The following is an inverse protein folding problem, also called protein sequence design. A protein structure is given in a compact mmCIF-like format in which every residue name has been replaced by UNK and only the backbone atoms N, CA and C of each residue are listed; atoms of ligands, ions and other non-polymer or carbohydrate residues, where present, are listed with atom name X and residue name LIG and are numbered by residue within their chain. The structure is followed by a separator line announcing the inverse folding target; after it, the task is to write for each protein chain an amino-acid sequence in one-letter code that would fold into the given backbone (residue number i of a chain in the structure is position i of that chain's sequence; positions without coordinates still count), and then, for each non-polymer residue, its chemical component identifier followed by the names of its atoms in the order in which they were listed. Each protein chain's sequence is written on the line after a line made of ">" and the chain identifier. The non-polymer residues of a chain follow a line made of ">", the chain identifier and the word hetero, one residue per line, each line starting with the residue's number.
data_IF_585720809410
#
_entry.id   IF_585720809410
#
_cell.length_a   1.000
_cell.length_b   1.000
_cell.length_c   1.000
_cell.angle_alpha   90.00
_cell.angle_beta   90.00
_cell.angle_gamma   90.00
#
_symmetry.space_group_name_H-M   'P 1'
#
loop_
_entity.id
_entity.type
_entity.pdbx_description
1 polymer ?
#
# COMPACT_ATOMS: atom_id res chain seq x y z
N UNK A 1 7.24 10.24 -2.86
CA UNK A 1 6.22 10.70 -2.66
C UNK A 1 5.64 11.78 -3.73
N UNK A 2 6.41 12.73 -3.58
CA UNK A 2 6.45 13.53 -4.60
C UNK A 2 5.83 13.60 -5.99
N UNK A 3 6.48 12.41 -6.77
CA UNK A 3 5.91 12.22 -8.19
C UNK A 3 4.25 11.89 -8.07
N UNK A 4 4.12 11.12 -6.23
CA UNK A 4 2.65 10.74 -6.58
C UNK A 4 1.76 11.93 -6.08
N UNK A 5 2.13 12.98 -5.41
CA UNK A 5 1.80 14.55 -5.40
C UNK A 5 1.35 15.20 -6.74
N UNK A 6 2.39 15.02 -7.46
CA UNK A 6 2.38 15.77 -8.59
C UNK A 6 1.25 15.62 -9.79
N UNK A 7 1.27 14.26 -9.31
CA UNK A 7 0.35 13.29 -10.49
C UNK A 7 -1.12 13.43 -10.12
N UNK A 8 -1.27 13.49 -8.50
CA UNK A 8 -2.89 12.95 -8.33
C UNK A 8 -3.56 14.31 -8.26
N UNK A 9 -3.00 15.19 -7.23
CA UNK A 9 -3.20 16.41 -7.30
C UNK A 9 -4.06 17.12 -8.48
N UNK A 10 -3.71 17.23 -9.49
CA UNK A 10 -3.98 17.82 -11.10
C UNK A 10 -4.97 16.78 -11.30
N UNK A 11 -5.08 15.65 -10.94
CA UNK A 11 -6.44 15.04 -11.46
C UNK A 11 -7.62 14.93 -10.52
N UNK A 12 -7.31 14.92 -9.44
CA UNK A 12 -8.31 16.01 -8.25
C UNK A 12 -8.70 17.04 -8.99
N UNK A 13 -8.09 17.87 -9.12
CA UNK A 13 -8.69 19.32 -9.49
C UNK A 13 -9.68 18.46 -10.92
N UNK A 14 -9.11 17.98 -11.55
CA UNK A 14 -10.16 17.59 -13.34
C UNK A 14 -11.46 17.07 -12.53
N UNK A 15 -11.40 16.27 -11.60
CA UNK A 15 -12.29 15.21 -11.48
C UNK A 15 -13.46 15.76 -10.18
N UNK A 16 -12.75 16.38 -9.97
CA UNK A 16 -13.63 17.28 -8.72
C UNK A 16 -15.13 17.98 -9.36
N UNK A 17 -14.68 18.55 -10.51
CA UNK A 17 -15.76 19.36 -11.24
C UNK A 17 -17.01 18.07 -11.97
N UNK A 18 -16.28 16.77 -12.13
CA UNK A 18 -17.16 16.15 -13.58
C UNK A 18 -18.16 15.33 -12.10
N UNK A 19 -18.01 15.00 -11.06
CA UNK A 19 -18.40 14.69 -9.79
C UNK A 19 -17.84 12.96 -9.69
N UNK A 20 -17.14 12.85 -10.70
CA UNK A 20 -16.72 11.23 -10.95
C UNK A 20 -15.08 11.31 -11.22
N UNK A 21 -14.58 10.11 -10.62
CA UNK A 21 -13.82 9.77 -10.99
C UNK A 21 -12.85 8.43 -10.19
N UNK A 22 -11.83 7.89 -10.47
CA UNK A 22 -11.08 7.01 -9.33
C UNK A 22 -10.03 7.24 -9.50
N UNK A 23 -9.03 6.45 -8.27
CA UNK A 23 -7.75 7.17 -8.32
C UNK A 23 -6.73 6.03 -7.76
N UNK A 24 -6.32 5.19 -7.73
CA UNK A 24 -5.92 4.01 -7.26
C UNK A 24 -4.31 4.42 -7.06
N UNK A 25 -3.68 4.41 -5.83
CA UNK A 25 -2.57 4.91 -5.15
C UNK A 25 -1.61 3.39 -4.73
N UNK A 26 -0.47 3.39 -5.23
CA UNK A 26 0.36 1.75 -5.14
C UNK A 26 1.00 2.15 -3.80
N UNK A 27 0.45 1.38 -2.91
CA UNK A 27 2.03 1.68 -1.78
C UNK A 27 2.08 0.13 -1.42
N UNK A 28 2.08 -0.64 -0.45
CA UNK A 28 2.91 -2.00 0.24
C UNK A 28 2.39 -2.07 1.43
N UNK A 29 2.59 -3.45 2.31
CA UNK A 29 2.46 -4.11 2.85
C UNK A 29 3.37 -3.49 4.00
N UNK A 30 4.61 -3.25 3.36
CA UNK A 30 5.58 -2.42 4.08
C UNK A 30 5.50 -0.90 4.42
N UNK A 31 4.53 -0.10 3.97
CA UNK A 31 3.72 1.24 4.52
C UNK A 31 3.02 0.82 5.81
N UNK A 32 3.11 -0.20 6.40
CA UNK A 32 2.20 -0.30 8.07
C UNK A 32 3.23 0.09 9.08
N UNK A 33 3.96 -0.41 8.71
CA UNK A 33 5.30 -0.14 9.85
C UNK A 33 6.65 0.56 9.34
N UNK A 34 7.81 1.18 10.17
CA UNK A 34 8.76 1.29 9.59
C UNK A 34 9.72 -0.22 9.67
N UNK A 35 10.29 -0.76 8.72
CA UNK A 35 11.02 -1.78 8.03
C UNK A 35 12.51 -1.11 8.60
N UNK A 36 13.16 -2.42 9.75
CA UNK A 36 14.32 -2.38 9.99
C UNK A 36 15.75 -2.31 8.64
N UNK A 37 14.95 -3.34 7.62
CA UNK A 37 15.67 -3.47 6.66
C UNK A 37 15.35 -2.83 5.54
N UNK A 38 14.85 -1.95 5.87
CA UNK A 38 14.48 -0.95 4.35
C UNK A 38 13.43 0.53 5.22
N UNK A 39 14.13 1.38 5.72
CA UNK A 39 13.29 2.02 6.66
C UNK A 39 13.17 3.44 5.23
N UNK A 40 13.47 3.98 4.72
CA UNK A 40 13.75 4.79 3.61
C UNK A 40 12.06 4.53 2.41
N UNK A 41 11.93 2.86 2.30
CA UNK A 41 11.24 2.10 1.55
C UNK A 41 9.56 2.04 2.38
N UNK A 42 9.66 1.66 3.40
CA UNK A 42 8.73 1.81 4.40
C UNK A 42 8.26 3.13 4.49
N UNK A 43 8.94 3.93 5.29
CA UNK A 43 8.55 5.70 5.21
C UNK A 43 8.14 5.81 3.61
N UNK A 44 8.48 6.01 3.08
CA UNK A 44 8.05 6.36 1.70
C UNK A 44 6.71 5.73 1.45
N UNK A 45 6.11 4.53 1.59
CA UNK A 45 4.62 3.35 1.33
C UNK A 45 4.05 3.71 2.74
N UNK A 46 4.80 4.17 3.65
CA UNK A 46 3.43 4.27 5.00
C UNK A 46 3.15 6.34 4.41
N UNK A 47 3.68 6.68 4.08
CA UNK A 47 3.18 8.40 3.42
C UNK A 47 1.99 7.87 2.27
N UNK A 48 2.22 7.68 1.32
CA UNK A 48 2.06 7.08 -0.06
C UNK A 48 0.19 6.90 1.19
N UNK A 49 0.16 5.80 1.87
CA UNK A 49 -1.24 4.99 2.36
C UNK A 49 -1.91 6.00 3.02
N UNK A 50 -0.93 6.62 4.21
CA UNK A 50 -1.92 7.80 4.68
C UNK A 50 -2.39 8.69 4.42
N UNK A 51 -1.44 9.28 3.21
CA UNK A 51 -2.29 10.26 2.65
C UNK A 51 -3.03 9.45 2.26
N UNK A 52 -3.18 8.88 1.21
CA UNK A 52 -4.44 8.36 0.23
C UNK A 52 -5.89 7.66 0.82
N UNK A 53 -5.51 7.43 2.69
CA UNK A 53 -6.64 6.73 3.12
C UNK A 53 -6.81 8.81 3.96
N UNK A 54 -6.21 9.34 3.90
CA UNK A 54 -6.79 10.95 4.27
C UNK A 54 -7.53 11.48 3.11
N UNK A 55 -6.83 11.74 1.60
CA UNK A 55 -7.37 12.03 0.14
C UNK A 55 -8.96 11.26 0.17
N UNK A 56 -8.79 9.95 0.43
CA UNK A 56 -10.48 9.09 0.62
C UNK A 56 -11.26 10.10 1.03
N UNK A 57 -11.43 10.17 2.65
CA UNK A 57 -12.10 10.50 3.03
C UNK A 57 -12.01 11.93 3.03
N UNK A 58 -11.48 12.80 2.12
CA UNK A 58 -11.61 13.94 2.05
C UNK A 58 -12.63 14.37 0.56
N UNK A 59 -12.03 13.26 -0.31
CA UNK A 59 -12.70 13.63 -1.19
C UNK A 59 -14.35 12.36 -1.46
N UNK A 60 -14.92 12.21 0.15
CA UNK A 60 -15.95 11.23 0.34
C UNK A 60 -17.37 11.84 -0.49
N UNK A 61 -17.27 13.29 -0.45
CA UNK A 61 -18.64 13.98 -0.86
C UNK A 61 -18.54 14.73 -2.74
N UNK A 62 -17.44 14.42 -3.09
CA UNK A 62 -17.05 14.74 -4.51
C UNK A 62 -17.23 14.30 -5.53
N UNK A 63 -17.43 12.66 -5.37
CA UNK A 63 -17.79 11.39 -5.92
C UNK A 63 -16.28 11.07 -6.91
N UNK A 64 -15.68 11.84 -6.15
CA UNK A 64 -13.89 10.59 -6.54
C UNK A 64 -13.70 9.97 -6.16
N UNK A 65 -13.18 8.53 -6.59
CA UNK A 65 -13.13 7.44 -5.44
C UNK A 65 -11.56 7.63 -5.19
N UNK A 66 -11.20 7.21 -4.07
CA UNK A 66 -9.55 7.13 -3.96
C UNK A 66 -9.29 5.36 -3.15
N UNK A 67 -8.38 4.35 -3.92
CA UNK A 67 -8.46 3.04 -3.48
C UNK A 67 -6.61 3.03 -3.41
N UNK A 68 -6.49 2.26 -1.92
CA UNK A 68 -4.58 2.38 -1.70
C UNK A 68 -4.76 0.87 -1.80
N UNK A 69 -3.42 0.73 -2.58
CA UNK A 69 -3.39 -0.71 -3.05
C UNK A 69 -1.94 -1.16 -2.27
N UNK A 70 -1.74 -2.11 -1.35
CA UNK A 70 -0.55 -2.33 -0.78
C UNK A 70 -0.80 -3.66 -0.56
N UNK A 71 0.60 -4.22 -1.90
CA UNK A 71 0.70 -5.71 -2.25
C UNK A 71 1.54 -6.25 -1.02
N UNK A 72 1.53 -7.34 -0.82
CA UNK A 72 2.87 -8.10 0.06
C UNK A 72 3.99 -8.35 -1.13
N UNK A 73 4.58 -9.35 -1.51
CA UNK A 73 5.35 -9.96 -2.10
C UNK A 73 4.78 -10.49 -4.07
N UNK A 74 4.63 -9.76 -5.04
CA UNK A 74 4.77 -9.85 -6.18
C UNK A 74 5.57 -10.42 -7.04
N UNK A 75 5.33 -11.23 -7.96
CA UNK A 75 6.53 -11.67 -8.62
C UNK A 75 6.73 -10.51 -9.81
N UNK A 76 7.83 -9.94 -9.54
CA UNK A 76 9.06 -9.05 -10.22
C UNK A 76 10.36 -8.97 -10.73
N UNK A 77 10.80 -8.51 -11.50
CA UNK A 77 12.34 -8.64 -11.20
C UNK A 77 13.02 -8.22 -10.76
N UNK A 78 12.41 -7.45 -9.09
CA UNK A 78 13.03 -7.25 -7.91
C UNK A 78 12.83 -7.92 -6.77
N UNK A 79 11.75 -8.60 -7.14
CA UNK A 79 10.71 -9.82 -6.13
C UNK A 79 11.36 -11.64 -6.62
N UNK A 80 11.75 -11.98 -7.32
CA UNK A 80 12.59 -13.43 -8.23
C UNK A 80 13.00 -14.23 -6.64
N UNK A 81 13.89 -13.59 -5.89
CA UNK A 81 14.57 -14.04 -4.87
C UNK A 81 13.65 -14.26 -3.63
N UNK A 82 12.27 -14.00 -3.37
CA UNK A 82 11.41 -14.20 -2.37
C UNK A 82 10.93 -15.57 -2.68
N UNK A 83 10.75 -16.19 -1.32
CA UNK A 83 10.48 -17.85 -1.14
C UNK A 83 9.20 -18.43 -1.95
N UNK A 84 7.84 -17.27 -1.93
CA UNK A 84 6.56 -17.71 -2.14
C UNK A 84 5.79 -16.35 -2.26
N UNK A 85 6.65 -15.66 -4.13
CA UNK A 85 5.66 -14.38 -4.41
C UNK A 85 4.35 -14.85 -5.21
N UNK A 86 3.33 -13.59 -5.30
CA UNK A 86 2.11 -14.02 -5.78
C UNK A 86 2.38 -13.80 -7.33
N UNK A 87 1.71 -14.28 -8.23
CA UNK A 87 1.64 -14.35 -9.24
C UNK A 87 1.45 -13.02 -9.72
N UNK A 88 1.82 -12.08 -10.86
CA UNK A 88 1.38 -10.99 -11.10
C UNK A 88 -0.37 -10.86 -11.66
N UNK A 89 -0.54 -11.53 -12.55
CA UNK A 89 -1.97 -12.35 -13.10
C UNK A 89 -2.92 -12.30 -12.09
N UNK A 90 -2.79 -12.77 -10.93
CA UNK A 90 -3.38 -13.32 -9.31
C UNK A 90 -3.72 -11.72 -8.95
N UNK A 91 -2.45 -10.88 -8.60
CA UNK A 91 -2.64 -10.01 -8.26
C UNK A 91 -3.53 -9.09 -8.93
N UNK A 92 -3.03 -8.79 -10.20
CA UNK A 92 -4.09 -7.49 -11.10
C UNK A 92 -5.46 -8.10 -10.88
N UNK A 93 -5.72 -9.46 -11.03
CA UNK A 93 -7.06 -9.88 -10.10
C UNK A 93 -7.97 -9.39 -9.10
N UNK A 94 -7.04 -9.27 -7.87
CA UNK A 94 -7.53 -9.01 -7.18
C UNK A 94 -7.77 -7.16 -6.83
N UNK A 95 -6.86 -6.72 -7.76
CA UNK A 95 -6.54 -5.51 -7.88
C UNK A 95 -7.95 -4.79 -8.11
N UNK A 96 -8.05 -5.34 -9.77
CA UNK A 96 -9.12 -5.06 -10.10
C UNK A 96 -10.58 -5.18 -9.55
N UNK A 97 -10.58 -6.47 -9.25
CA UNK A 97 -12.26 -6.45 -8.54
C UNK A 97 -12.43 -5.54 -7.16
N UNK A 98 -11.21 -5.19 -5.94
CA UNK A 98 -10.90 -4.82 -5.28
C UNK A 98 -11.62 -2.61 -5.97
N UNK A 99 -10.99 -2.37 -6.89
CA UNK A 99 -10.91 -0.89 -7.83
C UNK A 99 -12.55 -1.05 -8.13
N UNK A 100 -12.78 -2.26 -9.28
CA UNK A 100 -14.75 -1.98 -9.21
C UNK A 100 -15.28 -1.85 -7.93
N UNK A 101 -15.11 -2.34 -6.75
CA UNK A 101 -15.66 -2.89 -5.63
C UNK A 101 -15.63 -1.56 -4.72
N UNK A 102 -14.98 -0.13 -5.53
CA UNK A 102 -14.41 1.31 -4.31
C UNK A 102 -13.88 0.72 -3.41
N UNK A 103 -13.09 -0.19 -3.11
CA UNK A 103 -12.74 -0.97 -1.37
C UNK A 103 -11.41 0.25 -1.51
N UNK A 104 -11.37 1.14 -0.12
CA UNK A 104 -10.51 1.61 0.79
C UNK A 104 -8.89 1.36 0.49
N UNK A 105 -9.06 0.43 1.10
CA UNK A 105 -7.78 -0.49 0.72
C UNK A 105 -8.02 -2.23 0.24
N UNK A 106 -6.54 -2.30 -0.60
CA UNK A 106 -7.17 -3.48 -0.94
C UNK A 106 -5.73 -4.38 -0.82
N UNK A 107 -5.46 -5.06 0.19
CA UNK A 107 -4.20 -5.30 0.73
C UNK A 107 -4.12 -6.91 0.30
N UNK A 108 -3.32 -7.89 0.11
CA UNK A 108 -3.06 -9.14 -0.40
C UNK A 108 -1.53 -9.39 0.40
N UNK A 109 -1.33 -10.65 0.35
CA UNK A 109 -1.93 -11.83 0.90
C UNK A 109 -2.56 -11.55 1.91
N UNK A 110 -4.07 -12.27 2.11
CA UNK A 110 -4.87 -11.47 3.36
C UNK A 110 -3.88 -12.33 5.03
N UNK A 111 -3.37 -13.55 4.60
CA UNK A 111 -2.70 -13.70 6.37
C UNK A 111 -1.52 -12.69 6.43
N UNK A 112 -0.65 -12.62 5.46
CA UNK A 112 0.62 -11.35 5.65
C UNK A 112 -0.15 -10.15 5.58
N UNK A 113 -1.15 -9.70 5.41
CA UNK A 113 -1.46 -8.31 5.32
C UNK A 113 -2.49 -8.08 6.86
N UNK A 114 -2.96 -9.25 7.80
CA UNK A 114 -3.64 -9.43 8.51
C UNK A 114 -2.15 -9.59 10.10
N UNK A 115 -1.12 -10.09 9.68
CA UNK A 115 -0.08 -10.17 10.13
C UNK A 115 0.46 -8.99 10.24
N UNK A 116 0.86 -8.12 9.56
CA UNK A 116 1.67 -7.00 9.20
C UNK A 116 1.05 -5.91 9.72
N UNK A 117 -0.62 -5.81 9.81
CA UNK A 117 -1.54 -5.01 10.65
C UNK A 117 -1.09 -5.64 12.23
N UNK A 118 -1.72 -6.39 12.85
CA UNK A 118 -1.31 -6.78 14.09
C UNK A 118 0.03 -6.49 14.47
N UNK A 119 0.72 -6.43 13.92
CA UNK A 119 2.42 -6.02 14.21
C UNK A 119 2.03 -4.55 14.35
N UNK A 120 1.53 -3.63 13.43
CA UNK A 120 1.52 -1.96 13.43
C UNK A 120 0.21 -1.60 14.44
N UNK A 121 -0.27 -2.79 15.11
CA UNK A 121 -1.06 -2.48 16.16
C UNK A 121 0.02 -2.26 17.67
N UNK A 122 0.95 -2.83 17.77
CA UNK A 122 1.99 -2.94 18.81
C UNK A 122 2.50 -1.70 19.32
N UNK A 123 3.16 -1.79 20.90
CA UNK A 123 3.33 -0.73 20.74
C UNK A 123 5.13 -0.44 20.33
N UNK A 124 5.70 0.58 20.33
CA UNK A 124 6.89 0.60 19.06
C UNK A 124 8.08 -0.31 19.89
N UNK A 125 8.60 -0.42 20.96
CA UNK A 125 9.02 -1.57 21.59
C UNK A 125 8.91 -2.78 21.03
N UNK A 126 7.68 -2.70 21.03
CA UNK A 126 7.47 -4.54 21.34
C UNK A 126 7.66 -5.15 19.63
N UNK A 127 7.00 -3.83 18.58
CA UNK A 127 7.23 -4.33 17.16
C UNK A 127 8.51 -4.16 16.89
N UNK A 128 9.70 -3.60 17.81
CA UNK A 128 10.67 -2.82 17.14
C UNK A 128 11.70 -4.63 17.38
N UNK A 129 11.57 -5.13 18.51
CA UNK A 129 11.74 -6.22 18.57
C UNK A 129 11.42 -7.37 18.28
N UNK A 130 10.05 -7.40 17.50
CA UNK A 130 9.47 -8.38 16.08
C UNK A 130 10.14 -8.34 15.47
N UNK A 131 10.20 -7.00 14.80
CA UNK A 131 10.92 -6.89 13.53
C UNK A 131 12.09 -7.56 13.66
N UNK A 132 13.12 -6.82 14.50
CA UNK A 132 14.21 -6.96 14.63
C UNK A 132 15.08 -8.46 14.32
N UNK A 133 14.45 -9.25 14.71
CA UNK A 133 14.05 -10.90 14.42
C UNK A 133 14.07 -11.50 13.25
N UNK A 134 13.23 -10.93 12.70
CA UNK A 134 12.69 -11.07 11.03
C UNK A 134 13.74 -11.82 10.46
N UNK A 135 14.45 -12.23 9.72
CA UNK A 135 15.17 -12.46 8.87
C UNK A 135 15.65 -11.63 7.85
N UNK A 136 17.00 -10.61 7.91
CA UNK A 136 17.40 -9.45 6.86
C UNK A 136 16.93 -10.15 5.70
N UNK A 137 15.93 -9.15 4.33
CA UNK A 137 15.84 -9.01 3.05
C UNK A 137 17.19 -9.44 2.64
N UNK A 138 17.78 -10.40 2.08
CA UNK A 138 19.10 -10.80 0.71
C UNK A 138 20.09 -9.80 1.66
N UNK A 139 20.88 -10.46 2.74
CA UNK A 139 22.38 -10.39 3.09
C UNK A 139 23.41 -11.84 2.51
N UNK A 140 23.07 -11.63 0.92
CA UNK A 140 24.20 -12.44 -0.01
C UNK A 140 24.74 -11.24 -1.21
#
# INVERSE_FOLDING_TARGET
>A
VNGVLNTVLPAVEKMKPRGRGQIALTSSLAGYRGLPSAPAYSGSKNAVRAWGEALRGHLKKSGVEVNVICPGFVVSRITEKNKFPMPAAKAAKIIAAGLRKNKGRITFPPLLAFSVWAISCLPASVAEFVLTKLPEKGSN
#
